data_IF_430993852208
#
_entry.id   IF_430993852208
#
_cell.length_a   1.000
_cell.length_b   1.000
_cell.length_c   1.000
_cell.angle_alpha   90.00
_cell.angle_beta   90.00
_cell.angle_gamma   90.00
#
_symmetry.space_group_name_H-M   'P 1'
#
loop_
_entity.id
_entity.type
_entity.pdbx_description
1 polymer ?
#
# COMPACT_ATOMS: atom_id res chain seq x y z
N UNK A 1 -17.01 -18.24 10.42
CA UNK A 1 -16.91 -16.85 11.40
C UNK A 1 -15.90 -16.46 10.44
N UNK A 2 -14.28 -16.71 10.82
CA UNK A 2 -13.35 -16.40 9.94
C UNK A 2 -13.35 -15.87 8.65
N UNK A 3 -14.10 -16.08 7.85
CA UNK A 3 -14.39 -16.31 6.05
C UNK A 3 -14.98 -14.70 6.31
N UNK A 4 -16.29 -15.12 7.34
CA UNK A 4 -16.76 -13.21 7.01
C UNK A 4 -16.49 -12.11 7.23
N UNK A 5 -15.32 -12.43 8.47
CA UNK A 5 -14.92 -11.24 8.71
C UNK A 5 -13.88 -10.38 8.18
N UNK A 6 -13.10 -11.53 7.06
CA UNK A 6 -11.75 -11.71 6.45
C UNK A 6 -12.70 -10.58 5.31
N UNK A 7 -13.79 -10.92 4.98
CA UNK A 7 -14.29 -10.45 3.54
C UNK A 7 -14.77 -8.97 3.91
N UNK A 8 -15.33 -9.01 5.37
CA UNK A 8 -15.66 -7.32 5.94
C UNK A 8 -14.54 -6.57 6.12
N UNK A 9 -13.41 -7.16 6.09
CA UNK A 9 -11.93 -6.43 6.63
C UNK A 9 -11.74 -5.80 5.28
N UNK A 10 -11.79 -7.15 4.42
CA UNK A 10 -11.57 -6.88 2.59
C UNK A 10 -12.14 -5.54 2.29
N UNK A 11 -13.50 -5.26 1.96
CA UNK A 11 -13.91 -4.50 1.56
C UNK A 11 -13.93 -3.30 2.45
N UNK A 12 -14.26 -3.22 3.56
CA UNK A 12 -14.01 -2.17 4.52
C UNK A 12 -12.25 -1.03 4.01
N UNK A 13 -11.00 -2.24 3.76
CA UNK A 13 -9.92 -1.67 3.60
C UNK A 13 -9.92 -1.36 1.67
N UNK A 14 -11.08 -2.01 1.14
CA UNK A 14 -11.04 -2.10 -0.28
C UNK A 14 -11.99 -0.12 -0.60
N UNK A 15 -12.75 -0.20 0.43
CA UNK A 15 -13.65 1.44 -0.17
C UNK A 15 -12.51 2.11 1.31
N UNK A 16 -11.60 1.95 2.10
CA UNK A 16 -10.76 3.23 2.99
C UNK A 16 -10.02 3.41 1.47
N UNK A 17 -9.10 2.56 0.93
CA UNK A 17 -8.05 2.61 -0.26
C UNK A 17 -8.89 3.76 -1.72
N UNK A 18 -9.94 3.44 -1.67
CA UNK A 18 -10.59 4.10 -2.80
C UNK A 18 -10.70 5.47 -2.56
N UNK A 19 -11.14 6.01 -1.07
CA UNK A 19 -11.22 7.30 -0.45
C UNK A 19 -9.73 7.62 -0.68
N UNK A 20 -8.78 7.35 0.07
CA UNK A 20 -7.57 7.48 0.14
C UNK A 20 -6.50 8.10 -1.39
N UNK A 21 -7.02 7.62 -2.24
CA UNK A 21 -6.11 7.68 -3.57
C UNK A 21 -6.79 8.28 -4.71
N UNK A 22 -7.90 9.02 -4.01
CA UNK A 22 -9.06 10.16 -4.85
C UNK A 22 -7.76 11.09 -5.67
N UNK A 23 -7.18 11.72 -4.71
CA UNK A 23 -6.64 12.72 -5.31
C UNK A 23 -5.51 12.35 -6.34
N UNK A 24 -5.09 11.12 -6.35
CA UNK A 24 -4.35 10.72 -7.64
C UNK A 24 -5.07 11.03 -9.12
N UNK A 25 -6.07 9.80 -9.21
CA UNK A 25 -6.52 9.60 -10.13
C UNK A 25 -6.95 11.12 -11.38
N UNK A 26 -7.84 12.07 -9.88
CA UNK A 26 -8.36 13.22 -10.13
C UNK A 26 -7.50 14.78 -10.27
N UNK A 27 -5.63 14.40 -10.22
CA UNK A 27 -4.99 15.41 -10.16
C UNK A 27 -4.79 16.42 -11.38
N UNK A 28 -5.37 15.84 -12.67
CA UNK A 28 -5.32 16.63 -13.86
C UNK A 28 -6.25 17.30 -13.85
N UNK A 29 -7.58 16.47 -13.77
CA UNK A 29 -8.85 17.25 -13.68
C UNK A 29 -8.61 18.95 -12.38
N UNK A 30 -8.52 18.57 -11.25
CA UNK A 30 -8.43 19.44 -10.49
C UNK A 30 -7.22 20.51 -10.66
N UNK A 31 -5.63 19.81 -11.09
CA UNK A 31 -5.19 21.02 -11.88
C UNK A 31 -5.72 21.97 -12.81
N UNK A 32 -6.02 21.29 -13.63
CA UNK A 32 -6.89 22.38 -14.69
C UNK A 32 -8.05 23.46 -14.03
N UNK A 33 -9.06 22.69 -13.55
CA UNK A 33 -9.74 23.89 -12.52
C UNK A 33 -9.27 24.97 -11.48
N UNK A 34 -7.90 24.40 -10.68
CA UNK A 34 -7.69 25.78 -10.06
C UNK A 34 -6.25 26.14 -10.58
N UNK A 35 -5.89 25.92 -11.94
CA UNK A 35 -4.68 26.61 -12.66
C UNK A 35 -3.69 25.75 -11.50
N UNK A 36 -2.91 25.17 -11.31
CA UNK A 36 -2.40 24.15 -10.19
C UNK A 36 -0.66 24.09 -11.33
N UNK A 37 -0.11 24.56 -10.83
CA UNK A 37 1.16 24.54 -11.34
C UNK A 37 1.81 22.56 -11.54
N UNK A 38 2.86 22.40 -12.37
CA UNK A 38 2.89 20.39 -11.54
C UNK A 38 3.18 20.15 -10.32
N UNK A 39 4.55 21.22 -9.71
CA UNK A 39 4.85 21.10 -8.45
C UNK A 39 3.72 21.21 -7.17
N UNK A 40 2.83 21.91 -7.70
CA UNK A 40 1.50 22.26 -6.33
C UNK A 40 0.68 20.71 -6.59
N UNK A 41 0.31 20.48 -7.99
CA UNK A 41 -0.48 19.11 -8.11
C UNK A 41 0.14 17.58 -7.74
N UNK A 42 1.62 17.91 -7.49
CA UNK A 42 2.06 16.53 -7.44
C UNK A 42 2.35 16.35 -5.60
N UNK A 43 2.28 17.45 -5.14
CA UNK A 43 2.20 18.19 -3.91
C UNK A 43 1.04 17.68 -2.97
N UNK A 44 -0.06 18.26 -4.19
CA UNK A 44 -1.50 17.59 -3.46
C UNK A 44 -1.62 16.57 -3.53
N UNK A 45 -1.33 15.59 -4.47
CA UNK A 45 -1.69 14.27 -4.79
C UNK A 45 -0.80 13.06 -3.90
N UNK A 46 0.74 13.65 -3.01
CA UNK A 46 1.61 12.92 -2.47
C UNK A 46 1.00 13.62 -1.02
N UNK A 47 0.50 14.03 -0.67
CA UNK A 47 0.29 14.82 0.90
C UNK A 47 -0.43 13.56 1.42
N UNK A 48 -1.53 12.65 0.88
CA UNK A 48 -2.38 11.70 1.64
C UNK A 48 -1.90 10.83 2.40
N UNK A 49 -0.59 10.49 1.47
CA UNK A 49 0.61 9.55 1.95
C UNK A 49 1.12 9.39 3.11
N UNK A 50 1.53 11.10 3.39
CA UNK A 50 2.49 11.21 4.55
C UNK A 50 1.38 11.00 6.00
N UNK A 51 0.38 11.75 5.65
CA UNK A 51 -0.37 11.05 7.16
C UNK A 51 -0.57 9.49 7.24
N UNK A 52 -1.00 9.19 6.05
CA UNK A 52 -1.55 7.74 5.64
C UNK A 52 -0.09 6.83 5.98
N UNK A 53 1.07 7.48 5.98
CA UNK A 53 2.35 6.32 6.68
C UNK A 53 2.42 6.71 8.21
N UNK A 54 2.65 8.02 8.46
CA UNK A 54 2.26 8.29 9.71
C UNK A 54 0.94 7.91 10.96
N UNK A 55 0.20 7.50 10.21
CA UNK A 55 -1.17 6.90 11.69
C UNK A 55 -0.99 5.50 11.30
N UNK A 56 -0.37 4.63 10.56
CA UNK A 56 -0.17 3.52 10.41
C UNK A 56 0.15 2.80 12.21
N UNK A 57 1.59 3.96 12.52
CA UNK A 57 2.23 3.37 13.64
C UNK A 57 0.94 3.30 15.00
N UNK A 58 0.33 4.30 15.04
CA UNK A 58 -0.47 4.59 16.32
C UNK A 58 -1.55 3.79 16.15
N UNK A 59 -2.13 3.87 14.81
CA UNK A 59 -3.21 3.18 14.53
C UNK A 59 -3.13 1.69 15.00
N UNK A 60 -2.19 0.66 14.44
CA UNK A 60 -1.87 -0.57 14.08
C UNK A 60 -1.50 -0.79 15.93
N UNK A 61 -0.34 0.10 16.77
CA UNK A 61 -0.62 -0.47 17.90
C UNK A 61 -1.97 -0.27 19.12
N UNK A 62 -2.86 0.66 18.90
CA UNK A 62 -4.29 1.36 18.93
C UNK A 62 -4.95 -0.51 18.89
N UNK A 63 -5.18 -0.90 17.43
CA UNK A 63 -5.52 -2.24 17.38
C UNK A 63 -5.18 -3.27 18.09
N UNK A 64 -3.62 -3.37 18.29
CA UNK A 64 -4.20 -4.28 19.48
C UNK A 64 -3.77 -4.47 20.75
N UNK A 65 -4.03 -2.74 21.14
CA UNK A 65 -5.27 -2.85 22.72
C UNK A 65 -6.35 -2.59 23.24
N UNK A 66 -6.73 -2.37 21.71
CA UNK A 66 -8.43 -1.49 22.01
C UNK A 66 -9.15 -2.74 21.58
N UNK A 67 -8.28 -3.29 20.34
CA UNK A 67 -9.21 -3.86 19.25
C UNK A 67 -9.70 -3.55 17.70
N UNK A 68 -9.25 -4.43 16.81
CA UNK A 68 -9.55 -4.13 15.39
C UNK A 68 -10.96 -3.37 14.91
N UNK A 69 -11.88 -4.02 15.53
CA UNK A 69 -13.15 -3.58 15.75
C UNK A 69 -13.56 -2.03 15.66
N UNK A 70 -12.99 -1.77 16.80
CA UNK A 70 -13.44 -0.46 17.23
C UNK A 70 -12.54 0.90 16.18
N UNK A 71 -11.16 0.05 16.26
CA UNK A 71 -10.31 1.56 15.81
C UNK A 71 -10.69 1.22 14.35
N UNK A 72 -10.61 0.24 13.60
CA UNK A 72 -11.63 0.20 11.96
C UNK A 72 -13.09 1.33 11.98
N UNK A 73 -13.86 1.13 12.86
CA UNK A 73 -14.87 2.00 12.72
C UNK A 73 -14.91 3.18 13.28
N UNK A 74 -13.62 3.95 13.66
CA UNK A 74 -13.35 4.99 14.20
C UNK A 74 -12.59 5.75 12.96
N UNK A 75 -11.81 4.84 12.17
CA UNK A 75 -10.92 5.25 11.02
C UNK A 75 -12.02 5.83 9.99
N UNK A 76 -12.91 4.92 10.11
CA UNK A 76 -14.20 5.06 8.84
C UNK A 76 -15.10 6.35 8.94
N UNK A 77 -15.28 6.36 10.02
CA UNK A 77 -16.06 7.68 10.53
C UNK A 77 -15.17 8.60 10.77
N UNK A 78 -14.08 8.67 10.95
CA UNK A 78 -13.49 9.91 10.40
C UNK A 78 -13.03 10.27 9.29
N UNK A 79 -12.77 9.46 8.39
CA UNK A 79 -12.63 9.70 7.10
C UNK A 79 -13.68 10.21 6.74
N UNK A 80 -15.11 9.87 6.40
CA UNK A 80 -16.33 10.47 5.84
C UNK A 80 -16.17 11.89 6.07
N UNK A 81 -15.63 12.46 7.36
CA UNK A 81 -15.09 14.30 7.52
C UNK A 81 -14.73 14.79 6.17
N UNK A 82 -13.09 14.37 6.00
CA UNK A 82 -12.37 15.11 5.14
C UNK A 82 -13.01 14.91 3.47
N UNK A 83 -13.96 13.20 3.19
CA UNK A 83 -14.35 13.28 2.32
C UNK A 83 -15.49 14.23 2.06
N UNK A 84 -16.16 14.49 2.72
CA UNK A 84 -17.70 15.14 3.11
C UNK A 84 -16.99 16.90 2.71
N UNK A 85 -16.33 17.22 3.40
CA UNK A 85 -15.71 18.63 3.21
C UNK A 85 -14.62 18.61 1.65
N UNK A 86 -14.49 18.04 1.40
CA UNK A 86 -13.54 17.74 -0.10
C UNK A 86 -15.00 17.80 -1.33
N UNK A 87 -16.01 17.07 -1.24
CA UNK A 87 -17.29 17.22 -2.02
C UNK A 87 -17.45 18.84 -2.35
N UNK A 88 -17.86 19.68 -0.81
CA UNK A 88 -18.01 20.83 -0.72
C UNK A 88 -16.85 22.03 -1.18
N UNK A 89 -15.38 21.60 -0.90
CA UNK A 89 -14.35 22.43 -0.69
C UNK A 89 -13.17 22.49 -1.11
N UNK A 90 -13.51 22.04 -2.67
CA UNK A 90 -12.18 21.50 -3.48
C UNK A 90 -11.62 22.75 -4.35
N UNK A 91 -12.23 23.87 -4.32
CA UNK A 91 -11.77 24.90 -5.12
C UNK A 91 -10.24 25.74 -4.37
N UNK A 92 -9.85 24.96 -3.71
CA UNK A 92 -8.45 26.17 -3.37
C UNK A 92 -7.39 24.97 -2.87
N UNK A 93 -6.52 24.88 -3.37
CA UNK A 93 -4.92 24.60 -2.78
C UNK A 93 -4.72 24.28 -1.48
N UNK A 94 -5.41 25.18 -0.86
CA UNK A 94 -5.03 25.00 0.25
C UNK A 94 -6.29 24.36 1.29
N UNK A 95 -7.55 23.93 0.34
CA UNK A 95 -8.48 23.30 1.38
C UNK A 95 -7.92 22.05 0.77
N UNK A 96 -7.59 21.83 -0.31
CA UNK A 96 -7.17 20.31 -0.48
C UNK A 96 -5.92 19.74 -0.11
N UNK A 97 -4.72 20.56 0.46
CA UNK A 97 -3.70 19.99 0.97
C UNK A 97 -4.10 19.83 2.21
N UNK A 98 -5.01 20.42 2.85
CA UNK A 98 -5.07 20.08 4.68
C UNK A 98 -6.39 18.81 4.62
N UNK A 99 -6.96 18.87 3.23
CA UNK A 99 -8.22 18.25 3.54
C UNK A 99 -7.53 16.53 2.83
N UNK A 100 -7.16 16.70 2.10
CA UNK A 100 -5.89 15.69 1.68
C UNK A 100 -5.34 15.07 2.61
N UNK A 101 -4.45 15.69 3.08
CA UNK A 101 -3.77 15.05 4.46
C UNK A 101 -4.81 14.40 5.54
N UNK A 102 -6.09 14.94 5.96
CA UNK A 102 -6.78 14.51 6.76
C UNK A 102 -7.56 13.34 6.42
N UNK A 103 -7.67 13.10 5.05
CA UNK A 103 -8.06 12.13 4.08
C UNK A 103 -7.07 10.90 4.18
N UNK A 104 -5.30 11.52 4.23
CA UNK A 104 -4.48 10.11 4.38
C UNK A 104 -4.59 9.17 5.84
N UNK A 105 -5.51 9.85 6.47
CA UNK A 105 -5.88 8.58 7.68
C UNK A 105 -6.49 7.36 7.26
N UNK A 106 -7.13 7.16 6.11
CA UNK A 106 -7.78 5.92 5.32
C UNK A 106 -6.57 5.12 5.03
N UNK A 107 -5.24 5.90 4.92
CA UNK A 107 -4.40 5.03 4.51
C UNK A 107 -3.74 3.94 5.53
N UNK A 108 -4.03 4.22 6.79
CA UNK A 108 -3.94 3.56 7.90
C UNK A 108 -4.33 2.72 8.16
N UNK A 109 -5.44 2.02 7.25
CA UNK A 109 -6.67 1.18 7.49
C UNK A 109 -5.98 -0.57 7.29
N UNK A 110 -4.77 -0.55 6.62
CA UNK A 110 -4.20 -1.45 6.25
C UNK A 110 -3.50 -2.42 7.57
N UNK A 111 -3.02 -1.21 8.58
CA UNK A 111 -2.16 -1.32 9.92
C UNK A 111 -3.09 -1.79 11.02
N UNK A 112 -4.56 -1.56 10.64
CA UNK A 112 -5.33 -2.17 11.63
C UNK A 112 -6.43 -3.24 11.15
N UNK A 113 -6.05 -3.94 10.03
CA UNK A 113 -6.80 -4.64 9.90
C UNK A 113 -5.92 -6.12 9.62
N UNK A 114 -4.81 -5.86 9.82
CA UNK A 114 -3.93 -7.16 9.66
C UNK A 114 -3.97 -7.78 11.25
N UNK A 115 -3.84 -7.13 12.21
CA UNK A 115 -3.92 -7.55 13.75
C UNK A 115 -5.45 -8.32 13.80
N UNK A 116 -6.33 -7.21 13.39
CA UNK A 116 -7.90 -8.10 13.17
C UNK A 116 -7.86 -9.19 12.29
N UNK A 117 -7.28 -9.43 11.08
CA UNK A 117 -7.57 -10.59 10.13
C UNK A 117 -7.00 -11.30 11.15
N UNK A 118 -5.50 -11.21 11.06
CA UNK A 118 -4.61 -12.40 11.62
C UNK A 118 -5.26 -13.13 13.32
N UNK A 119 -5.89 -12.34 14.00
CA UNK A 119 -6.69 -13.22 15.33
C UNK A 119 -7.86 -14.14 14.91
N UNK A 120 -8.11 -14.31 13.89
CA UNK A 120 -9.53 -15.18 13.32
C UNK A 120 -9.12 -16.27 12.79
N UNK A 121 -7.59 -16.39 12.16
CA UNK A 121 -7.03 -17.05 11.61
C UNK A 121 -5.60 -18.49 12.25
N UNK A 122 -5.78 -19.69 12.33
CA UNK A 122 -4.66 -20.14 13.01
C UNK A 122 -3.48 -20.08 12.14
N UNK A 123 -2.11 -20.17 12.71
CA UNK A 123 -0.64 -20.00 11.74
C UNK A 123 -0.81 -20.57 10.52
N UNK A 124 -1.03 -21.49 10.29
CA UNK A 124 -1.25 -22.12 8.90
C UNK A 124 -2.31 -21.73 7.75
N UNK A 125 -2.94 -20.60 8.14
CA UNK A 125 -3.35 -20.01 7.35
C UNK A 125 -3.69 -18.30 7.27
N UNK A 126 -2.91 -18.08 8.50
CA UNK A 126 -2.86 -16.46 8.12
C UNK A 126 -1.83 -16.00 7.17
N UNK A 127 -1.15 -16.65 6.21
CA UNK A 127 -0.85 -15.67 4.99
C UNK A 127 -2.16 -15.91 4.12
N UNK A 128 -2.43 -17.22 3.41
CA UNK A 128 -3.64 -16.62 3.07
C UNK A 128 -4.48 -15.64 3.20
N UNK A 129 -5.24 -15.12 4.30
CA UNK A 129 -6.09 -14.81 4.76
C UNK A 129 -5.28 -13.04 5.10
N UNK A 130 -4.17 -12.75 5.16
CA UNK A 130 -3.50 -12.17 5.37
C UNK A 130 -3.04 -11.08 3.80
N UNK A 131 -2.82 -12.15 2.83
CA UNK A 131 -3.30 -12.01 1.18
C UNK A 131 -4.24 -11.83 0.68
N UNK A 132 -5.59 -12.28 1.09
CA UNK A 132 -6.34 -11.68 0.70
C UNK A 132 -7.13 -9.88 1.50
N UNK A 133 -6.71 -10.34 2.93
CA UNK A 133 -7.32 -8.81 3.43
C UNK A 133 -6.14 -7.55 1.96
N UNK A 134 -5.05 -8.02 1.69
CA UNK A 134 -4.32 -7.12 1.62
C UNK A 134 -4.47 -6.97 -0.29
N UNK A 135 -5.82 -7.81 -0.85
CA UNK A 135 -5.95 -7.33 -1.96
C UNK A 135 -7.14 -6.72 -1.68
N UNK A 136 -7.45 -5.83 -1.09
CA UNK A 136 -8.28 -4.48 -0.24
C UNK A 136 -7.13 -3.36 -0.61
N UNK A 137 -6.18 -3.02 -1.02
CA UNK A 137 -5.55 -2.25 -1.65
C UNK A 137 -5.75 -1.64 -3.30
N UNK A 138 -6.46 -3.35 -3.97
CA UNK A 138 -7.03 -2.73 -5.06
C UNK A 138 -7.96 -1.55 -4.91
N UNK A 139 -8.60 -1.43 -3.96
CA UNK A 139 -9.33 0.22 -3.71
C UNK A 139 -8.35 1.62 -4.67
N UNK A 140 -7.28 1.28 -4.55
CA UNK A 140 -6.84 2.21 -5.75
C UNK A 140 -6.37 1.90 -7.33
N UNK A 141 -7.09 1.11 -7.57
CA UNK A 141 -6.98 0.81 -8.73
C UNK A 141 -8.17 0.74 -9.30
N UNK A 142 -9.30 0.61 -7.92
CA UNK A 142 -11.36 0.62 -8.96
C UNK A 142 -11.32 2.41 -8.82
N UNK A 143 -10.34 3.42 -7.66
CA UNK A 143 -10.18 4.27 -7.89
C UNK A 143 -9.89 5.60 -9.24
N UNK A 144 -8.71 4.76 -9.62
CA UNK A 144 -7.95 4.86 -10.77
C UNK A 144 -8.81 4.85 -12.07
N UNK A 145 -9.28 3.99 -12.19
CA UNK A 145 -10.42 3.44 -13.43
C UNK A 145 -12.18 4.32 -13.46
N UNK A 146 -12.07 4.50 -12.08
CA UNK A 146 -13.65 5.36 -11.91
C UNK A 146 -13.79 6.67 -12.27
N UNK A 147 -12.91 7.24 -11.31
CA UNK A 147 -13.07 8.52 -10.74
C UNK A 147 -13.06 9.28 -11.50
N UNK A 148 -11.98 9.74 -12.54
CA UNK A 148 -12.22 10.70 -13.58
C UNK A 148 -13.42 10.56 -14.35
N UNK A 149 -13.43 9.07 -15.03
CA UNK A 149 -14.95 9.14 -15.89
C UNK A 149 -16.29 9.94 -14.81
N UNK A 150 -15.99 9.38 -13.55
CA UNK A 150 -17.73 9.69 -12.87
C UNK A 150 -17.24 11.47 -12.55
N UNK A 151 -16.09 12.15 -12.58
CA UNK A 151 -15.98 13.81 -12.87
C UNK A 151 -16.25 14.18 -14.05
N UNK A 152 -15.72 13.26 -14.91
CA UNK A 152 -16.14 14.17 -16.23
C UNK A 152 -18.08 14.09 -16.83
N UNK A 153 -18.43 13.28 -15.85
CA UNK A 153 -20.03 12.86 -16.32
C UNK A 153 -21.01 13.56 -15.08
N UNK A 154 -20.22 13.62 -14.09
CA UNK A 154 -21.12 14.38 -12.68
C UNK A 154 -20.37 15.54 -12.14
N UNK A 155 -19.41 15.77 -12.38
CA UNK A 155 -18.57 16.81 -12.01
C UNK A 155 -17.80 16.67 -10.81
N UNK A 156 -16.81 17.27 -10.42
CA UNK A 156 -15.81 16.98 -9.51
C UNK A 156 -16.13 16.92 -8.31
N UNK A 157 -17.19 17.07 -8.07
CA UNK A 157 -17.90 16.50 -6.24
C UNK A 157 -18.24 15.41 -6.23
N UNK A 158 -18.38 14.27 -7.90
CA UNK A 158 -19.61 13.56 -7.69
C UNK A 158 -18.56 11.91 -7.07
N UNK A 159 -16.77 11.92 -7.56
CA UNK A 159 -15.99 10.59 -6.78
C UNK A 159 -16.31 10.80 -5.39
N UNK A 160 -16.33 12.02 -4.59
CA UNK A 160 -15.67 12.32 -3.19
C UNK A 160 -17.53 12.08 -2.50
N UNK A 161 -18.75 12.40 -3.13
CA UNK A 161 -19.82 12.02 -2.87
C UNK A 161 -19.97 10.13 -2.73
N UNK A 162 -19.26 9.89 -4.14
CA UNK A 162 -19.55 8.45 -3.87
C UNK A 162 -18.74 7.18 -3.33
N UNK A 163 -17.47 8.15 -2.72
CA UNK A 163 -16.68 7.52 -1.74
C UNK A 163 -16.96 8.06 -0.15
N UNK A 164 -17.69 8.60 -0.13
CA UNK A 164 -18.31 9.33 1.21
C UNK A 164 -19.87 8.33 1.31
N UNK A 165 -20.31 7.87 0.37
CA UNK A 165 -22.06 6.97 0.04
C UNK A 165 -21.02 5.61 0.86
N UNK A 166 -20.17 5.20 -0.45
CA UNK A 166 -19.67 3.90 0.10
C UNK A 166 -19.20 3.70 1.64
N UNK A 167 -18.17 4.69 2.04
CA UNK A 167 -17.66 4.70 3.18
C UNK A 167 -18.29 4.52 4.30
N UNK A 168 -19.66 5.06 4.20
CA UNK A 168 -20.83 5.58 5.32
C UNK A 168 -21.57 4.02 5.38
N UNK A 169 -21.76 3.48 4.17
CA UNK A 169 -22.40 2.15 3.97
C UNK A 169 -21.75 0.87 4.78
N UNK A 170 -20.56 0.85 4.15
CA UNK A 170 -19.25 0.10 4.55
C UNK A 170 -18.94 -0.07 6.49
N UNK A 171 -19.30 1.42 6.54
CA UNK A 171 -19.18 1.60 8.56
C UNK A 171 -20.17 0.88 8.81
N UNK A 172 -21.27 1.52 8.67
CA UNK A 172 -22.49 0.62 9.06
C UNK A 172 -22.89 -0.78 9.16
N UNK A 173 -22.32 -1.18 7.95
CA UNK A 173 -22.05 -2.72 8.16
C UNK A 173 -21.10 -3.28 9.07
N UNK A 174 -20.04 -2.49 8.69
CA UNK A 174 -18.82 -3.22 9.64
C UNK A 174 -19.27 -3.34 11.36
N UNK A 175 -20.04 -1.62 11.71
CA UNK A 175 -20.13 -1.92 13.02
C UNK A 175 -21.29 -2.66 13.70
N UNK A 176 -22.02 -3.20 12.61
CA UNK A 176 -23.39 -4.43 12.80
C UNK A 176 -22.72 -5.46 13.19
N UNK A 177 -21.80 -5.93 12.12
CA UNK A 177 -21.12 -7.51 11.65
C UNK A 177 -20.22 -7.74 12.21
N UNK A 178 -18.95 -6.58 12.44
CA UNK A 178 -17.24 -7.07 12.60
C UNK A 178 -17.63 -7.46 13.60
N UNK A 179 -16.64 -8.41 14.46
CA UNK A 179 -16.43 -8.98 15.36
C UNK A 179 -15.17 -8.93 15.86
N UNK A 180 -14.23 -9.26 16.83
CA UNK A 180 -12.64 -9.38 17.35
C UNK A 180 -12.98 -10.74 17.53
N UNK A 181 -11.52 -11.47 17.05
CA UNK A 181 -11.66 -12.58 17.89
C UNK A 181 -11.55 -12.73 19.42
N UNK A 182 -12.22 -13.85 19.48
CA UNK A 182 -11.52 -14.16 20.80
C UNK A 182 -10.19 -13.76 21.24
N UNK A 183 -10.03 -13.11 22.49
CA UNK A 183 -8.69 -12.61 23.12
C UNK A 183 -8.63 -14.06 24.23
N UNK A 184 -7.59 -14.75 24.61
CA UNK A 184 -7.02 -15.07 25.60
C UNK A 184 -6.88 -13.44 26.53
N UNK A 185 -6.66 -13.76 27.80
CA UNK A 185 -7.00 -12.57 28.81
C UNK A 185 -5.21 -12.53 28.86
N UNK A 186 -4.63 -11.38 28.27
CA UNK A 186 -3.50 -10.70 27.99
C UNK A 186 -3.37 -9.91 28.78
N UNK A 187 -2.08 -10.13 29.47
CA UNK A 187 -1.70 -9.18 30.42
C UNK A 187 -1.84 -7.63 30.29
N UNK A 188 -1.42 -6.03 31.06
CA UNK A 188 -1.26 -5.07 30.46
C UNK A 188 -0.85 -4.63 29.34
N UNK A 189 -1.38 -4.74 27.91
CA UNK A 189 -0.57 -4.46 27.14
C UNK A 189 0.92 -2.29 27.17
N UNK A 190 1.54 -2.98 26.59
CA UNK A 190 2.67 -1.82 26.93
C UNK A 190 1.87 -0.96 26.00
N UNK A 191 2.55 0.26 26.90
CA UNK A 191 2.41 1.72 25.89
C UNK A 191 3.27 1.68 24.59
N UNK A 192 2.81 2.79 23.48
CA UNK A 192 3.18 2.47 22.47
C UNK A 192 5.15 2.63 21.99
N UNK A 193 5.52 3.30 22.73
CA UNK A 193 6.74 4.20 22.70
C UNK A 193 7.48 2.33 23.32
N UNK A 194 6.93 1.52 24.41
CA UNK A 194 7.63 0.66 24.95
C UNK A 194 6.97 -1.09 23.70
N UNK A 195 5.71 -0.88 23.05
CA UNK A 195 5.69 -1.81 22.07
C UNK A 195 6.52 -1.66 20.85
N UNK A 196 6.70 -0.45 20.55
CA UNK A 196 8.13 -0.24 19.66
C UNK A 196 9.58 0.04 19.95
N UNK A 197 9.73 -0.42 21.05
CA UNK A 197 11.14 -0.50 21.63
C UNK A 197 11.95 -1.59 20.79
N UNK A 198 11.01 -2.54 20.50
CA UNK A 198 11.52 -3.54 20.04
C UNK A 198 12.06 -2.82 18.47
N UNK A 199 12.26 -2.53 18.34
CA UNK A 199 12.77 -2.19 16.74
C UNK A 199 14.41 -1.47 17.44
N UNK A 200 14.76 -0.79 18.64
CA UNK A 200 16.12 -0.88 19.28
C UNK A 200 16.67 -2.32 19.68
N UNK A 201 15.97 -3.19 19.75
CA UNK A 201 16.63 -4.74 19.72
C UNK A 201 16.80 -5.45 19.07
N UNK A 202 15.90 -5.92 18.14
CA UNK A 202 15.82 -6.78 16.91
C UNK A 202 16.18 -6.40 15.64
N UNK A 203 17.06 -7.22 14.92
CA UNK A 203 17.11 -7.10 13.90
C UNK A 203 16.02 -7.49 13.21
N UNK A 204 15.51 -8.14 12.81
CA UNK A 204 14.33 -8.89 12.29
C UNK A 204 13.08 -7.91 12.12
N UNK A 205 12.86 -6.68 12.81
CA UNK A 205 11.90 -6.14 12.76
C UNK A 205 12.19 -4.87 11.92
N UNK A 206 13.54 -4.11 11.71
CA UNK A 206 14.19 -3.73 10.43
C UNK A 206 14.35 -4.30 9.27
N UNK A 207 14.69 -5.85 9.02
CA UNK A 207 14.75 -6.86 8.35
C UNK A 207 13.14 -6.80 7.29
N UNK A 208 12.14 -6.89 8.42
CA UNK A 208 10.86 -6.36 7.82
C UNK A 208 10.18 -5.32 6.99
N UNK A 209 10.85 -4.25 7.94
CA UNK A 209 10.93 -2.90 7.41
C UNK A 209 11.34 -2.66 5.97
N UNK A 210 12.52 -3.59 5.67
CA UNK A 210 13.07 -3.30 4.51
C UNK A 210 12.41 -4.28 3.47
N UNK A 211 12.17 -5.32 4.09
CA UNK A 211 10.86 -6.25 3.01
C UNK A 211 10.40 -5.64 2.41
N UNK A 212 9.64 -4.55 3.29
CA UNK A 212 8.13 -3.72 2.72
C UNK A 212 8.55 -3.16 1.88
N UNK A 213 9.59 -2.43 2.56
CA UNK A 213 10.10 -1.41 1.61
C UNK A 213 10.35 -1.47 0.05
N UNK A 214 10.78 -2.42 0.20
CA UNK A 214 11.24 -3.77 -1.40
C UNK A 214 10.02 -3.62 -2.28
N UNK A 215 9.12 -4.69 -0.93
CA UNK A 215 8.01 -5.01 -2.23
C UNK A 215 6.94 -4.40 -2.39
N UNK A 216 5.94 -3.46 -1.42
CA UNK A 216 5.51 -2.83 -1.19
C UNK A 216 5.70 -0.96 -2.26
N UNK A 217 6.58 -0.75 -1.79
CA UNK A 217 7.38 0.36 -1.79
C UNK A 217 7.83 0.50 -3.51
N UNK A 218 8.33 -0.71 -4.08
CA UNK A 218 8.65 -0.90 -5.50
C UNK A 218 7.77 -1.17 -6.27
N UNK A 219 6.89 -2.02 -5.70
CA UNK A 219 5.33 -1.43 -6.35
C UNK A 219 4.48 -0.15 -6.85
N UNK A 220 4.62 0.23 -5.53
CA UNK A 220 4.14 1.57 -5.74
C UNK A 220 5.02 2.72 -6.62
N UNK A 221 6.21 2.63 -6.33
CA UNK A 221 7.40 3.07 -7.15
C UNK A 221 6.94 3.03 -8.76
N UNK A 222 6.65 1.89 -8.86
CA UNK A 222 6.53 1.52 -10.40
C UNK A 222 4.84 1.78 -11.03
N UNK A 223 4.56 1.61 -10.20
CA UNK A 223 2.59 2.02 -10.65
C UNK A 223 2.64 3.90 -10.69
N UNK A 224 3.57 4.17 -10.02
CA UNK A 224 3.69 5.55 -10.33
C UNK A 224 3.89 5.90 -11.28
N UNK A 225 5.58 5.58 -11.48
CA UNK A 225 6.48 5.75 -12.47
C UNK A 225 6.26 5.29 -13.80
N UNK A 226 5.39 4.18 -14.30
CA UNK A 226 5.34 3.86 -14.88
C UNK A 226 4.59 4.44 -16.12
N UNK A 227 3.58 5.50 -15.86
CA UNK A 227 3.11 6.03 -17.08
C UNK A 227 3.97 7.10 -17.77
N UNK A 228 5.06 7.66 -17.00
CA UNK A 228 6.02 8.87 -17.06
C UNK A 228 7.14 8.09 -18.11
N UNK A 229 7.39 7.33 -17.93
CA UNK A 229 8.40 6.10 -18.39
C UNK A 229 7.69 5.99 -20.39
N UNK A 230 6.48 5.42 -20.09
CA UNK A 230 5.28 4.99 -21.53
C UNK A 230 5.52 6.01 -22.37
N UNK A 231 5.27 7.02 -21.50
CA UNK A 231 4.70 8.82 -22.29
C UNK A 231 5.78 9.13 -23.01
N UNK A 232 7.33 9.26 -22.05
CA UNK A 232 8.66 9.54 -22.03
C UNK A 232 9.63 9.45 -23.29
N UNK A 233 9.23 7.89 -23.02
CA UNK A 233 10.20 6.81 -24.23
C UNK A 233 9.53 5.95 -24.73
N UNK A 234 7.96 5.66 -24.49
CA UNK A 234 7.42 4.84 -26.04
C UNK A 234 6.58 5.79 -27.05
N UNK A 235 6.49 7.28 -26.18
CA UNK A 235 5.48 8.10 -26.88
C UNK A 235 3.94 7.86 -27.08
N UNK A 236 3.95 6.84 -26.03
CA UNK A 236 1.94 6.31 -25.33
C UNK A 236 1.47 7.64 -25.22
N UNK A 237 -0.04 7.23 -25.76
CA UNK A 237 -0.81 8.21 -24.82
C UNK A 237 -1.09 8.13 -23.37
N UNK A 238 -1.50 9.43 -22.69
CA UNK A 238 -1.69 9.25 -21.27
C UNK A 238 -2.64 8.38 -21.09
N UNK A 239 -3.66 8.16 -21.74
CA UNK A 239 -4.75 6.94 -21.45
C UNK A 239 -4.16 5.88 -21.24
N UNK A 240 -2.89 5.47 -22.58
CA UNK A 240 -3.01 3.88 -22.59
C UNK A 240 -1.45 3.49 -21.77
N UNK A 241 -0.98 4.32 -21.67
CA UNK A 241 0.02 4.66 -20.40
C UNK A 241 -0.61 4.18 -18.97
N UNK A 242 -1.55 5.22 -18.98
CA UNK A 242 -2.13 5.04 -17.36
C UNK A 242 -3.19 3.39 -17.40
N UNK A 243 -3.66 3.17 -17.95
CA UNK A 243 -4.08 1.88 -18.48
C UNK A 243 -3.41 0.75 -18.30
N UNK A 244 -1.92 0.40 -18.65
CA UNK A 244 -1.27 0.00 -18.57
C UNK A 244 -0.51 -0.43 -17.22
N UNK A 245 -0.46 0.96 -16.78
CA UNK A 245 -0.12 1.10 -15.29
C UNK A 245 -0.96 0.26 -14.25
N UNK A 246 -2.22 0.47 -14.36
CA UNK A 246 -3.39 0.09 -13.74
C UNK A 246 -3.09 -1.49 -14.17
N UNK A 247 -3.14 -2.07 -15.07
CA UNK A 247 -2.85 -3.50 -15.40
C UNK A 247 -1.91 -4.54 -14.77
N UNK A 248 -0.51 -3.46 -14.79
CA UNK A 248 0.59 -3.59 -13.45
C UNK A 248 -0.18 -3.89 -12.01
N UNK A 249 -0.73 -2.43 -11.56
CA UNK A 249 -1.29 -2.69 -10.27
C UNK A 249 -2.05 -3.67 -9.91
N UNK A 250 -3.16 -4.23 -10.96
CA UNK A 250 -3.91 -5.19 -10.90
C UNK A 250 -3.33 -6.55 -10.25
N UNK A 251 -2.68 -7.25 -11.80
CA UNK A 251 -1.54 -7.89 -11.58
C UNK A 251 -0.28 -8.22 -10.16
N UNK A 252 0.02 -7.09 -9.76
CA UNK A 252 0.45 -7.35 -8.33
C UNK A 252 -0.56 -7.55 -7.16
N UNK A 253 -2.03 -7.02 -7.35
CA UNK A 253 -2.70 -7.41 -6.13
C UNK A 253 -3.30 -8.65 -6.18
N UNK A 254 -3.44 -9.11 -7.25
CA UNK A 254 -4.45 -10.41 -7.56
C UNK A 254 -3.20 -11.59 -6.89
N UNK A 255 -1.55 -10.87 -7.25
CA UNK A 255 -0.62 -11.55 -7.06
C UNK A 255 -0.39 -12.04 -5.08
N UNK A 256 -0.99 -11.35 -4.37
CA UNK A 256 -0.89 -11.30 -2.92
C UNK A 256 -1.43 -12.64 -2.09
N UNK A 257 -2.57 -13.03 -2.59
CA UNK A 257 -3.16 -14.18 -1.83
C UNK A 257 -2.79 -15.59 -2.49
N UNK A 258 -1.90 -15.62 -3.49
CA UNK A 258 -0.78 -16.55 -3.85
C UNK A 258 -0.03 -16.09 -3.20
N UNK A 259 0.87 -15.43 -2.54
CA UNK A 259 2.43 -14.91 -1.93
C UNK A 259 2.11 -15.39 -0.42
N UNK A 260 0.46 -15.17 -0.11
CA UNK A 260 0.22 -15.74 1.27
C UNK A 260 -0.33 -17.35 1.55
N UNK A 261 -0.66 -17.68 0.42
CA UNK A 261 -0.72 -19.05 0.26
C UNK A 261 0.40 -19.89 -0.07
N UNK A 262 1.20 -19.58 -0.56
CA UNK A 262 2.90 -20.13 -1.02
C UNK A 262 3.65 -19.93 0.73
N UNK A 263 3.56 -18.74 0.90
CA UNK A 263 3.86 -18.69 2.49
C UNK A 263 3.24 -19.59 3.42
N UNK A 264 2.44 -19.83 3.51
CA UNK A 264 1.79 -21.02 4.53
C UNK A 264 2.43 -22.70 3.82
N UNK A 265 2.60 -22.91 2.70
CA UNK A 265 2.87 -24.45 2.57
C UNK A 265 4.46 -24.59 2.25
N UNK A 266 5.60 -23.32 1.94
CA UNK A 266 6.56 -23.74 2.03
C UNK A 266 7.21 -22.59 2.73
N UNK A 267 6.79 -21.53 3.42
CA UNK A 267 7.26 -21.04 4.48
C UNK A 267 7.63 -19.64 3.51
N UNK A 268 7.45 -19.07 4.31
CA UNK A 268 7.68 -17.22 3.63
C UNK A 268 8.91 -16.56 3.47
N UNK A 269 9.97 -16.95 3.92
CA UNK A 269 11.33 -16.49 3.67
C UNK A 269 11.55 -17.52 2.74
N UNK A 270 11.17 -18.75 2.21
CA UNK A 270 11.12 -18.66 0.72
C UNK A 270 10.64 -18.39 -0.27
N UNK A 271 9.24 -17.66 -0.05
CA UNK A 271 8.89 -17.13 -1.38
C UNK A 271 9.65 -15.86 -1.25
N UNK A 272 9.90 -15.08 -0.04
CA UNK A 272 10.49 -13.95 -0.19
C UNK A 272 11.64 -14.02 -1.01
N UNK A 273 12.66 -15.29 -0.98
CA UNK A 273 13.99 -15.23 -1.56
C UNK A 273 13.63 -15.28 -3.23
N UNK A 274 12.74 -15.99 -3.66
CA UNK A 274 12.16 -16.15 -5.05
C UNK A 274 11.99 -14.24 -5.46
N UNK A 275 10.79 -13.91 -4.47
CA UNK A 275 10.25 -13.01 -5.07
C UNK A 275 11.64 -11.71 -5.07
N UNK A 276 12.53 -11.51 -4.26
CA UNK A 276 13.34 -10.51 -4.49
C UNK A 276 14.33 -11.00 -5.18
N UNK A 277 14.63 -12.24 -5.24
CA UNK A 277 15.40 -12.38 -6.62
C UNK A 277 14.91 -12.24 -8.25
N UNK A 278 13.97 -12.47 -8.38
CA UNK A 278 12.86 -12.28 -9.63
C UNK A 278 13.33 -10.47 -9.82
N UNK A 279 12.96 -9.63 -8.43
CA UNK A 279 12.78 -8.03 -8.44
C UNK A 279 13.96 -7.96 -9.04
N UNK A 280 15.51 -8.56 -8.31
CA UNK A 280 16.66 -8.16 -8.28
C UNK A 280 16.72 -8.22 -9.86
N UNK A 281 16.53 -9.51 -10.70
CA UNK A 281 16.92 -9.53 -12.09
C UNK A 281 16.39 -8.98 -12.73
N UNK A 282 15.02 -8.69 -12.66
CA UNK A 282 14.34 -7.76 -13.51
C UNK A 282 14.33 -6.49 -14.01
N UNK A 283 14.93 -6.12 -12.29
CA UNK A 283 15.02 -4.33 -12.49
C UNK A 283 16.64 -4.06 -13.11
N UNK A 284 17.42 -5.14 -13.27
CA UNK A 284 18.75 -5.32 -13.74
C UNK A 284 18.57 -5.54 -15.91
N UNK A 285 17.20 -6.23 -15.67
CA UNK A 285 17.16 -6.19 -17.28
C UNK A 285 16.10 -5.11 -17.67
N UNK A 286 15.84 -4.37 -16.87
CA UNK A 286 14.79 -3.06 -16.89
C UNK A 286 16.35 -2.14 -17.56
N UNK A 287 17.18 -2.04 -16.20
CA UNK A 287 18.11 -1.11 -16.79
C UNK A 287 19.19 -1.21 -17.78
N UNK A 288 19.06 -2.60 -18.35
CA UNK A 288 19.54 -2.63 -19.85
C UNK A 288 18.87 -2.30 -21.08
N UNK A 289 18.01 -2.61 -20.97
CA UNK A 289 16.53 -2.67 -21.82
C UNK A 289 15.16 -2.11 -21.85
N UNK A 290 15.09 -0.91 -21.11
CA UNK A 290 13.47 -0.16 -20.83
C UNK A 290 13.30 0.79 -21.89
N UNK A 291 14.53 0.34 -23.20
CA UNK A 291 13.78 1.06 -24.46
C UNK A 291 12.84 0.07 -24.62
N UNK A 292 13.18 -0.83 -25.04
CA UNK A 292 12.69 -2.01 -25.55
C UNK A 292 11.15 -2.10 -24.60
N UNK A 293 10.02 -1.89 -25.82
CA UNK A 293 8.71 -1.95 -25.78
C UNK A 293 8.35 -3.75 -24.92
N UNK A 294 8.85 -4.73 -25.53
CA UNK A 294 8.58 -6.11 -25.47
C UNK A 294 9.25 -6.26 -24.18
N UNK A 295 10.42 -6.47 -23.92
CA UNK A 295 11.12 -6.13 -22.59
C UNK A 295 10.47 -5.61 -21.56
N UNK A 296 10.38 -4.31 -21.66
CA UNK A 296 9.94 -3.59 -20.56
C UNK A 296 8.64 -4.00 -20.08
N UNK A 297 7.54 -4.18 -21.30
CA UNK A 297 6.36 -5.56 -20.76
C UNK A 297 6.43 -6.60 -20.13
N UNK A 298 6.94 -7.64 -20.47
CA UNK A 298 7.84 -8.94 -19.91
C UNK A 298 8.00 -8.43 -18.58
N UNK A 299 9.25 -7.97 -18.61
CA UNK A 299 9.64 -7.39 -17.18
C UNK A 299 8.68 -6.72 -16.10
N UNK A 300 7.96 -6.27 -16.48
CA UNK A 300 7.35 -5.07 -15.42
C UNK A 300 6.09 -6.12 -15.31
N UNK A 301 5.34 -6.85 -15.78
CA UNK A 301 4.23 -8.07 -15.68
C UNK A 301 4.65 -9.12 -14.89
N UNK A 302 5.70 -9.47 -15.21
CA UNK A 302 6.41 -10.53 -14.19
C UNK A 302 7.01 -9.66 -13.01
N UNK A 303 7.57 -8.71 -12.87
CA UNK A 303 7.92 -7.79 -11.40
C UNK A 303 6.24 -7.80 -10.70
N UNK A 304 5.55 -7.20 -11.26
CA UNK A 304 4.38 -7.00 -10.54
C UNK A 304 4.05 -8.29 -9.82
N UNK A 305 4.12 -9.58 -10.33
CA UNK A 305 3.40 -10.99 -9.83
C UNK A 305 4.82 -11.06 -8.65
N UNK A 306 6.23 -10.49 -8.86
CA UNK A 306 7.16 -10.87 -7.44
C UNK A 306 7.21 -9.80 -6.75
N UNK A 307 6.42 -8.26 -6.62
CA UNK A 307 6.45 -7.95 -5.90
C UNK A 307 4.83 -8.29 -4.78
N UNK A 308 4.00 -8.37 -5.83
CA UNK A 308 2.82 -9.50 -4.96
C UNK A 308 2.74 -10.41 -3.97
N UNK A 309 3.54 -11.09 -4.36
CA UNK A 309 4.10 -12.42 -3.70
C UNK A 309 5.09 -11.89 -2.93
N UNK A 310 5.67 -11.07 -2.49
CA UNK A 310 6.64 -10.39 -1.73
C UNK A 310 6.06 -9.99 -0.70
N UNK A 311 5.20 -9.22 -1.05
CA UNK A 311 3.90 -8.24 0.09
C UNK A 311 3.03 -9.41 0.22
N UNK A 312 2.40 -10.31 -0.25
CA UNK A 312 1.97 -10.90 0.40
C UNK A 312 2.65 -12.24 1.67
N UNK A 313 4.16 -12.74 0.93
CA UNK A 313 4.54 -13.12 2.59
C UNK A 313 5.22 -12.38 3.27
N UNK A 314 5.55 -11.11 3.27
CA UNK A 314 6.39 -10.67 4.62
C UNK A 314 5.28 -10.06 5.71
N UNK A 315 3.86 -10.06 5.75
CA UNK A 315 2.81 -10.28 6.48
C UNK A 315 2.79 -11.41 7.00
N UNK A 316 2.74 -12.37 6.78
CA UNK A 316 2.97 -13.94 7.28
C UNK A 316 3.81 -13.82 8.47
N UNK A 317 5.40 -13.00 8.13
CA UNK A 317 6.05 -13.06 9.01
C UNK A 317 6.52 -11.87 9.80
N UNK A 318 4.89 -11.37 10.07
CA UNK A 318 4.95 -10.12 11.34
C UNK A 318 4.14 -11.18 12.19
N UNK A 319 3.27 -11.80 12.61
CA UNK A 319 2.87 -12.79 13.33
C UNK A 319 3.37 -13.67 13.80
N UNK A 320 4.78 -14.52 12.63
CA UNK A 320 5.52 -15.38 13.33
C UNK A 320 6.10 -14.62 13.88
N UNK A 321 6.73 -13.63 13.79
CA UNK A 321 8.55 -12.97 14.61
C UNK A 321 7.75 -12.40 15.92
N UNK A 322 6.45 -11.82 15.35
CA UNK A 322 5.96 -11.23 16.51
C UNK A 322 4.21 -11.05 17.16
N UNK A 323 4.14 -12.22 17.20
CA UNK A 323 2.92 -12.76 17.31
C UNK A 323 2.09 -11.84 18.90
N UNK A 324 2.78 -10.80 19.89
CA UNK A 324 2.29 -10.06 20.75
C UNK A 324 2.12 -8.07 19.96
N UNK A 325 2.74 -8.24 19.50
CA UNK A 325 2.94 -7.20 18.59
C UNK A 325 2.53 -6.59 17.13
N UNK A 326 2.00 -7.40 16.81
CA UNK A 326 1.66 -7.70 14.94
C UNK A 326 1.08 -6.40 14.89
N UNK A 327 -0.12 -5.68 15.21
CA UNK A 327 -0.56 -4.13 15.19
C UNK A 327 0.70 -3.11 14.97
N UNK A 328 1.67 -3.28 16.16
CA UNK A 328 2.63 -2.13 16.46
C UNK A 328 3.79 -2.32 15.45
N UNK A 329 4.39 -3.85 15.10
CA UNK A 329 4.78 -4.21 13.96
C UNK A 329 4.70 -3.86 12.73
N UNK A 330 3.43 -4.34 12.19
CA UNK A 330 2.91 -3.93 11.38
C UNK A 330 3.11 -2.33 11.04
N UNK A 331 2.35 -1.40 11.68
CA UNK A 331 2.38 -0.25 11.94
C UNK A 331 3.31 0.41 11.05
N UNK A 332 5.10 0.09 12.02
CA UNK A 332 6.05 0.93 11.30
C UNK A 332 6.45 0.07 9.77
N UNK A 333 6.47 -1.08 9.86
CA UNK A 333 6.50 -1.59 8.48
C UNK A 333 5.77 -1.14 7.48
N UNK A 334 4.39 -1.14 7.72
CA UNK A 334 3.62 -0.45 6.59
C UNK A 334 4.08 0.90 6.24
N UNK A 335 4.34 1.53 7.46
CA UNK A 335 4.98 3.22 7.43
C UNK A 335 5.88 3.09 6.28
N UNK A 336 6.63 2.33 6.80
CA UNK A 336 8.53 2.35 5.65
C UNK A 336 7.68 1.75 4.56
N UNK A 337 6.65 1.10 3.93
CA UNK A 337 6.20 0.07 2.61
C UNK A 337 5.47 1.39 2.01
N UNK A 338 4.88 2.60 2.93
CA UNK A 338 4.08 3.71 2.50
C UNK A 338 5.39 4.80 1.76
N UNK A 339 6.21 4.98 2.56
CA UNK A 339 7.46 6.01 2.42
C UNK A 339 8.13 5.47 1.20
N UNK A 340 8.36 4.04 0.94
CA UNK A 340 9.21 3.43 -0.04
C UNK A 340 8.19 3.60 -1.49
N UNK A 341 7.08 4.28 -1.12
CA UNK A 341 6.22 4.46 -2.66
C UNK A 341 6.27 6.00 -2.73
N UNK A 342 7.00 6.56 -1.58
CA UNK A 342 6.96 8.26 -1.39
C UNK A 342 8.33 8.92 -2.09
N UNK A 343 9.18 7.85 -1.62
CA UNK A 343 10.74 8.70 -2.25
C UNK A 343 11.20 8.05 -3.46
N UNK A 344 11.09 6.60 -3.68
CA UNK A 344 11.63 6.26 -4.83
C UNK A 344 11.44 6.87 -6.53
N UNK A 345 10.06 7.45 -6.23
CA UNK A 345 9.69 8.34 -7.58
C UNK A 345 10.11 9.55 -7.66
N UNK A 346 10.48 10.22 -6.26
CA UNK A 346 11.39 11.66 -6.46
C UNK A 346 12.69 11.49 -6.76
N UNK A 347 13.23 10.26 -6.08
CA UNK A 347 15.00 9.71 -6.63
C UNK A 347 14.67 9.37 -8.34
N UNK A 348 13.97 8.88 -8.58
CA UNK A 348 13.85 8.66 -10.52
C UNK A 348 13.54 9.78 -10.94
N UNK A 349 12.71 11.10 -10.51
CA UNK A 349 12.72 12.30 -10.95
C UNK A 349 14.24 12.88 -10.95
N UNK A 350 14.93 12.65 -10.34
CA UNK A 350 16.19 13.60 -9.96
C UNK A 350 17.38 12.84 -10.55
N UNK A 351 17.23 11.42 -10.89
CA UNK A 351 17.97 10.63 -11.36
C UNK A 351 17.73 10.63 -13.34
N UNK A 352 16.71 10.87 -13.33
CA UNK A 352 16.40 11.44 -14.70
C UNK A 352 17.05 12.46 -15.27
N UNK A 353 16.66 13.46 -14.45
CA UNK A 353 16.95 14.83 -14.97
C UNK A 353 18.78 15.10 -14.53
N UNK A 354 19.25 14.02 -13.19
CA UNK A 354 20.84 14.08 -13.74
C UNK A 354 21.59 13.56 -14.86
N UNK A 355 20.90 12.32 -15.35
CA UNK A 355 21.57 11.56 -16.54
C UNK A 355 20.98 11.11 -17.81
N UNK A 356 19.64 11.71 -17.30
CA UNK A 356 18.37 11.69 -19.23
C UNK A 356 18.15 10.82 -18.91
N UNK A 357 18.54 9.48 -18.43
CA UNK A 357 17.87 8.20 -18.25
C UNK A 357 17.11 7.85 -17.44
N UNK A 358 16.32 6.19 -17.20
CA UNK A 358 15.83 5.92 -16.22
C UNK A 358 16.44 4.72 -15.88
N UNK A 359 17.41 4.16 -16.09
CA UNK A 359 18.22 3.24 -15.66
C UNK A 359 18.89 3.06 -14.16
N UNK A 360 19.37 4.47 -13.73
CA UNK A 360 19.94 4.22 -12.90
C UNK A 360 19.41 3.96 -11.34
N UNK A 361 17.50 4.03 -11.71
CA UNK A 361 16.59 4.11 -10.76
C UNK A 361 16.52 2.91 -10.87
N UNK A 362 16.21 1.47 -11.78
CA UNK A 362 16.40 0.27 -11.57
C UNK A 362 17.49 -0.14 -11.27
N UNK A 363 18.38 0.01 -11.12
CA UNK A 363 19.84 -0.13 -10.80
C UNK A 363 19.83 0.15 -9.11
N UNK A 364 19.59 0.78 -8.76
CA UNK A 364 19.09 1.36 -7.00
C UNK A 364 17.74 0.66 -6.85
N UNK A 365 16.68 -0.14 -7.58
CA UNK A 365 15.74 -0.88 -6.72
C UNK A 365 16.56 -2.58 -6.91
N UNK A 366 17.15 -2.59 -7.84
CA UNK A 366 18.07 -4.36 -7.98
C UNK A 366 18.90 -4.02 -6.31
N UNK A 367 20.09 -2.88 -6.30
CA UNK A 367 20.98 -3.04 -4.72
C UNK A 367 19.78 -3.23 -3.50
N UNK A 368 18.87 -2.47 -3.65
CA UNK A 368 17.29 -2.53 -2.78
C UNK A 368 17.50 -4.36 -2.47
N UNK A 369 16.88 -4.80 -3.46
CA UNK A 369 16.54 -6.18 -3.78
C UNK A 369 17.99 -7.35 -3.29
N UNK A 370 19.14 -7.01 -3.79
CA UNK A 370 20.18 -7.70 -3.02
C UNK A 370 20.52 -7.39 -1.37
N UNK A 371 20.47 -6.35 -1.08
CA UNK A 371 20.35 -6.00 0.31
C UNK A 371 19.39 -7.20 0.92
N UNK A 372 18.21 -7.02 0.85
CA UNK A 372 17.06 -7.78 1.16
C UNK A 372 17.75 -9.14 0.71
N UNK A 373 17.92 -9.92 -0.03
CA UNK A 373 18.43 -11.21 0.12
C UNK A 373 19.61 -11.28 0.92
N UNK A 374 20.38 -10.05 1.04
CA UNK A 374 21.65 -10.79 2.08
C UNK A 374 21.02 -11.10 3.65
N UNK A 375 20.02 -9.70 3.75
CA UNK A 375 19.38 -9.87 5.03
C UNK A 375 18.54 -10.99 5.37
N UNK A 376 17.87 -11.54 4.54
CA UNK A 376 16.78 -12.81 4.79
C UNK A 376 17.78 -13.53 4.70
N UNK A 377 18.66 -13.86 3.96
CA UNK A 377 20.03 -15.27 4.43
C UNK A 377 20.48 -15.38 5.42
N UNK A 378 20.88 -14.33 6.35
CA UNK A 378 21.44 -13.81 7.00
C UNK A 378 20.48 -14.85 8.18
N UNK A 379 19.21 -13.73 8.22
CA UNK A 379 18.33 -14.51 9.15
C UNK A 379 17.72 -15.80 9.09
N UNK A 380 17.63 -16.47 8.10
CA UNK A 380 17.17 -18.02 8.21
C UNK A 380 18.28 -18.68 8.31
N UNK A 381 19.78 -18.37 8.46
CA UNK A 381 20.90 -19.36 8.41
C UNK A 381 21.59 -19.12 10.04
N UNK A 382 20.69 -18.15 10.79
CA UNK A 382 21.39 -18.03 12.37
C UNK A 382 20.29 -18.18 13.29
N UNK A 383 19.28 -19.12 12.94
CA UNK A 383 18.33 -20.26 13.56
C UNK A 383 17.96 -21.32 13.15
#
# INVERSE_FOLDING_TARGET
>A
MSSRQLVLATVAFTVCFYAWSLLGPLGPDLQEELGLSDVQTSTMVAVPVLLGSLMRIPLGWLADRVGGRIVFAVLMAYTLLPLIALAFWHSSLGAMLLLGFLLGFAGASFAVGVPFVNGWFTPERQGFALGVYGMGMGGTVLAGLTAPGIADKWGLSAPFWLAAALLAIVCVIWVLLARDAPREARGPMPGMFAALAVFKSSGRAWALTLFYFLAFGGFVAMFLYLPKLLTGVHELTKSDAGARAAGFALLAVLARPTGGVLSDRIGAARVLMVSFAGVTVLALALAAAYESMVLLTICCLTMAVALGLGTGAVFKLVPEWFPDRVGAVTGVVGAAGGLGGFFPPLVMGVVKSATGGYALGFVLMALVGVASLVVLRRLTHSG
#
